data_IF_405198251987
#
_entry.id   IF_405198251987
#
_cell.length_a   1.000
_cell.length_b   1.000
_cell.length_c   1.000
_cell.angle_alpha   90.00
_cell.angle_beta   90.00
_cell.angle_gamma   90.00
#
_symmetry.space_group_name_H-M   'P 1'
#
loop_
_entity.id
_entity.type
_entity.pdbx_description
1 polymer ?
#
# COMPACT_ATOMS: atom_id res chain seq x y z
N UNK A 1 -3.72 23.16 3.51
CA UNK A 1 -3.18 23.48 5.23
C UNK A 1 -2.88 21.78 5.36
N UNK A 2 -1.24 21.37 6.03
CA UNK A 2 -1.32 20.21 6.13
C UNK A 2 -2.72 19.70 6.77
N UNK A 3 -2.84 18.51 7.01
CA UNK A 3 -3.84 17.73 8.15
C UNK A 3 -3.18 17.59 8.70
N UNK A 4 -4.36 17.90 10.51
CA UNK A 4 -3.68 17.91 11.88
C UNK A 4 -4.03 15.91 12.00
N UNK A 5 -2.46 15.89 11.37
CA UNK A 5 -2.21 13.95 11.99
C UNK A 5 -1.80 13.96 13.59
N UNK A 6 -2.25 12.80 13.95
CA UNK A 6 -2.03 12.61 15.45
C UNK A 6 -0.95 11.30 15.26
N UNK A 7 -0.13 11.48 16.36
CA UNK A 7 1.56 10.52 16.44
C UNK A 7 0.69 9.48 17.61
N UNK A 8 0.54 7.80 17.38
CA UNK A 8 0.10 7.46 18.79
C UNK A 8 0.69 6.33 18.93
N UNK A 9 0.97 5.04 20.02
CA UNK A 9 0.73 4.03 20.07
C UNK A 9 -0.17 3.65 20.34
N UNK A 10 -0.34 2.35 19.75
CA UNK A 10 -1.44 1.53 19.63
C UNK A 10 -1.06 -0.45 19.80
N UNK A 11 -1.58 -0.83 20.37
CA UNK A 11 -0.53 -2.42 20.91
C UNK A 11 1.21 -1.65 20.43
N UNK A 12 1.40 -2.63 19.72
CA UNK A 12 2.61 -2.99 19.58
C UNK A 12 3.20 -1.95 18.41
N UNK A 13 2.24 -1.24 17.84
CA UNK A 13 2.37 -0.65 16.64
C UNK A 13 2.26 0.95 16.78
N UNK A 14 3.25 1.86 16.12
CA UNK A 14 3.26 3.16 16.23
C UNK A 14 2.84 3.64 14.92
N UNK A 15 1.36 4.57 14.87
CA UNK A 15 1.22 5.40 14.03
C UNK A 15 0.54 6.35 14.16
N UNK A 16 0.63 7.27 12.56
CA UNK A 16 0.17 8.25 12.64
C UNK A 16 -0.90 8.63 11.48
N UNK A 17 -2.03 9.29 12.50
CA UNK A 17 -3.67 9.01 12.17
C UNK A 17 -3.91 10.08 11.75
N UNK A 18 -4.79 10.15 10.67
CA UNK A 18 -5.71 11.77 10.58
C UNK A 18 -7.63 11.13 10.72
N UNK A 19 -8.03 11.38 11.70
CA UNK A 19 -9.49 10.50 12.34
C UNK A 19 -10.23 11.25 11.67
N UNK A 20 -11.39 10.87 10.88
CA UNK A 20 -12.66 11.21 10.55
C UNK A 20 -13.89 11.02 11.06
N UNK A 21 -14.88 11.40 10.86
CA UNK A 21 -16.18 10.72 10.62
C UNK A 21 -16.37 9.67 10.58
N UNK A 22 -16.13 9.57 9.28
CA UNK A 22 -15.99 8.21 8.20
C UNK A 22 -16.03 7.11 9.28
N UNK A 23 -16.18 6.13 8.56
CA UNK A 23 -15.94 4.85 9.18
C UNK A 23 -15.01 3.92 8.33
N UNK A 24 -14.62 4.25 7.17
CA UNK A 24 -14.06 3.87 6.10
C UNK A 24 -12.55 3.97 6.68
N UNK A 25 -11.54 2.99 6.47
CA UNK A 25 -10.09 3.01 6.55
C UNK A 25 -9.50 3.12 5.45
N UNK A 26 -8.45 3.96 5.43
CA UNK A 26 -7.62 3.86 4.29
C UNK A 26 -5.80 3.91 4.98
N UNK A 27 -5.71 2.63 4.86
CA UNK A 27 -4.67 2.27 5.17
C UNK A 27 -3.30 2.85 4.33
N UNK A 28 -2.15 3.32 4.77
CA UNK A 28 -0.67 3.54 4.33
C UNK A 28 0.49 3.19 4.59
N UNK A 29 0.62 2.78 3.59
CA UNK A 29 2.02 2.22 3.42
C UNK A 29 3.44 2.53 3.07
N UNK A 30 4.44 3.00 3.88
CA UNK A 30 5.31 3.31 3.33
C UNK A 30 6.36 2.41 2.86
N UNK A 31 7.52 2.97 2.25
CA UNK A 31 8.27 2.29 0.99
C UNK A 31 9.15 2.11 1.84
N UNK A 32 10.52 1.08 1.50
CA UNK A 32 12.02 0.57 2.24
C UNK A 32 12.59 1.64 2.90
N UNK A 33 13.01 1.79 4.26
CA UNK A 33 13.75 2.89 4.84
C UNK A 33 12.78 3.71 5.42
N UNK A 34 11.40 4.07 5.23
CA UNK A 34 10.30 4.58 5.77
C UNK A 34 10.17 4.85 6.74
N UNK A 35 8.98 5.29 7.28
CA UNK A 35 8.17 5.30 8.74
C UNK A 35 6.59 5.52 8.50
N UNK A 36 6.48 5.75 9.98
CA UNK A 36 4.66 6.14 9.72
C UNK A 36 4.97 7.97 8.88
N UNK A 37 5.29 9.11 9.09
CA UNK A 37 5.71 10.05 8.11
C UNK A 37 5.60 9.99 6.96
N UNK A 38 6.60 9.02 6.33
CA UNK A 38 6.52 9.16 4.89
C UNK A 38 5.63 9.28 4.15
N UNK A 39 4.24 8.93 4.29
CA UNK A 39 3.18 8.78 2.87
C UNK A 39 2.34 9.76 3.20
N UNK A 40 2.54 10.89 4.03
CA UNK A 40 1.82 11.82 4.19
C UNK A 40 1.72 13.59 3.11
N UNK A 41 2.54 12.87 2.78
CA UNK A 41 3.20 13.86 1.04
C UNK A 41 1.92 13.09 -0.32
N UNK A 42 1.32 12.40 0.20
CA UNK A 42 0.53 12.18 -1.07
C UNK A 42 -0.71 12.19 -0.35
N UNK A 43 -0.86 12.40 0.75
CA UNK A 43 -2.36 12.72 1.33
C UNK A 43 -2.83 13.56 1.13
N UNK A 44 -2.26 15.33 0.47
CA UNK A 44 -2.61 16.09 0.30
C UNK A 44 -3.83 16.96 0.26
N UNK A 45 -4.50 16.22 -0.18
CA UNK A 45 -6.15 16.28 -0.91
C UNK A 45 -7.19 15.35 -1.51
N UNK A 46 -6.49 13.87 -0.35
CA UNK A 46 -7.38 13.00 -0.31
C UNK A 46 -8.60 13.27 0.11
N UNK A 47 -9.99 12.20 0.37
CA UNK A 47 -11.36 12.21 0.60
C UNK A 47 -10.88 12.73 2.16
N UNK A 48 -12.33 13.06 2.68
CA UNK A 48 -11.86 13.50 4.06
C UNK A 48 -12.94 12.53 4.26
N UNK A 49 -13.59 11.77 3.49
CA UNK A 49 -14.52 10.59 4.17
C UNK A 49 -13.74 9.23 4.84
N UNK A 50 -12.47 9.51 4.52
CA UNK A 50 -11.38 8.02 5.29
C UNK A 50 -11.54 8.34 6.74
N UNK A 51 -11.01 7.48 7.51
CA UNK A 51 -10.01 7.36 8.90
C UNK A 51 -8.95 6.68 7.91
N UNK A 52 -7.66 7.87 7.82
CA UNK A 52 -6.26 7.76 7.70
C UNK A 52 -5.87 6.96 8.46
N UNK A 53 -4.81 6.07 8.54
CA UNK A 53 -3.95 4.80 9.21
C UNK A 53 -2.56 4.54 8.42
N UNK A 54 -1.41 5.57 8.89
CA UNK A 54 -0.26 5.39 8.42
C UNK A 54 0.70 4.59 9.15
N UNK A 55 0.79 3.03 9.66
CA UNK A 55 1.72 2.58 10.50
C UNK A 55 3.07 2.48 10.08
N UNK A 56 3.68 2.86 11.25
CA UNK A 56 5.41 2.18 11.05
C UNK A 56 5.65 0.65 10.60
N UNK A 57 6.68 0.06 9.76
CA UNK A 57 6.30 -1.27 9.55
C UNK A 57 7.42 -1.70 10.24
N UNK A 58 7.05 -3.54 10.69
CA UNK A 58 7.76 -3.81 12.12
C UNK A 58 8.72 -4.02 12.23
N UNK A 59 9.97 -3.96 10.90
CA UNK A 59 10.94 -4.83 11.09
C UNK A 59 12.11 -3.58 10.81
N UNK A 60 13.11 -3.08 11.63
CA UNK A 60 14.22 -1.87 11.48
C UNK A 60 14.94 -2.16 10.06
N UNK A 61 15.03 -1.12 9.50
CA UNK A 61 15.93 -1.45 8.13
C UNK A 61 17.08 -1.19 8.33
N UNK A 62 18.46 -1.90 7.41
CA UNK A 62 19.55 -1.79 7.92
C UNK A 62 20.09 -0.42 8.79
N UNK A 63 19.99 0.59 7.65
CA UNK A 63 20.80 2.11 8.00
C UNK A 63 19.51 2.86 8.57
N UNK A 64 18.71 3.03 8.62
CA UNK A 64 17.82 3.51 9.10
C UNK A 64 16.31 3.28 8.90
N UNK A 65 15.05 3.84 9.53
CA UNK A 65 13.76 3.33 9.01
C UNK A 65 13.21 1.79 8.93
N UNK A 66 12.33 1.87 8.14
CA UNK A 66 11.64 0.68 8.98
C UNK A 66 11.43 -0.42 7.54
N UNK A 67 10.85 -1.82 7.21
CA UNK A 67 10.81 -2.26 6.34
C UNK A 67 9.54 -3.43 6.85
N UNK A 68 8.47 -3.61 5.76
CA UNK A 68 8.04 -4.59 5.96
C UNK A 68 8.35 -6.24 5.94
N UNK A 69 9.49 -6.38 5.72
CA UNK A 69 10.00 -7.57 5.12
C UNK A 69 11.23 -8.20 6.52
N UNK A 70 11.11 -8.82 7.53
CA UNK A 70 12.73 -9.12 7.80
C UNK A 70 14.05 -9.43 7.27
N UNK A 71 14.77 -9.35 7.72
CA UNK A 71 16.17 -8.80 7.01
C UNK A 71 16.57 -9.58 6.29
N UNK A 72 16.60 -9.71 5.23
CA UNK A 72 17.64 -10.62 4.08
C UNK A 72 18.14 -10.32 3.77
N UNK A 73 19.17 -11.33 2.48
CA UNK A 73 20.26 -10.87 1.90
C UNK A 73 20.15 -9.39 1.01
N UNK A 74 21.28 -8.47 1.11
CA UNK A 74 21.59 -7.14 0.31
C UNK A 74 21.07 -7.81 -1.22
N UNK A 75 20.52 -6.80 -1.74
CA UNK A 75 19.93 -7.13 -3.29
C UNK A 75 18.64 -7.71 -4.01
N UNK A 76 18.15 -8.94 -2.72
CA UNK A 76 16.96 -9.96 -2.76
C UNK A 76 15.72 -8.97 -2.80
N UNK A 77 14.93 -9.12 -4.28
CA UNK A 77 13.50 -8.75 -3.99
C UNK A 77 12.59 -9.28 -2.53
N UNK A 78 11.83 -8.50 -2.43
CA UNK A 78 10.51 -9.38 -1.62
C UNK A 78 9.50 -10.33 -2.18
N UNK A 79 9.71 -11.48 -1.38
CA UNK A 79 8.98 -12.46 -2.26
C UNK A 79 7.55 -12.55 -1.31
N UNK A 80 6.12 -13.15 -2.05
CA UNK A 80 5.02 -13.23 -1.07
C UNK A 80 5.41 -13.49 0.35
N UNK A 81 5.89 -14.60 0.47
CA UNK A 81 6.27 -15.15 1.69
C UNK A 81 6.91 -14.87 2.87
N UNK A 82 8.13 -13.77 2.39
CA UNK A 82 8.40 -12.47 3.37
C UNK A 82 8.13 -11.70 3.94
N UNK A 83 6.95 -11.20 3.26
CA UNK A 83 6.13 -10.04 3.27
C UNK A 83 4.79 -10.79 4.22
N UNK A 84 4.66 -11.88 3.98
CA UNK A 84 3.35 -12.57 4.21
C UNK A 84 3.03 -12.08 5.92
N UNK A 85 3.99 -12.60 7.12
CA UNK A 85 4.07 -12.30 8.41
C UNK A 85 3.49 -10.78 9.04
N UNK A 86 4.30 -9.86 8.04
CA UNK A 86 3.60 -8.76 8.22
C UNK A 86 2.33 -8.20 7.34
N UNK A 87 1.89 -8.85 6.63
CA UNK A 87 0.42 -9.03 6.07
C UNK A 87 -0.82 -8.98 7.25
N UNK A 88 -0.01 -10.43 7.54
CA UNK A 88 -1.17 -10.76 8.68
C UNK A 88 -1.33 -10.10 9.95
N UNK A 89 -0.12 -9.39 10.39
CA UNK A 89 0.11 -8.48 11.40
C UNK A 89 -1.07 -7.02 11.18
N UNK A 90 -0.86 -6.92 9.77
CA UNK A 90 -1.82 -5.77 9.41
C UNK A 90 -3.09 -6.07 9.10
N UNK A 91 -3.08 -7.12 9.34
CA UNK A 91 -4.83 -7.40 9.21
C UNK A 91 -5.46 -7.58 10.57
N UNK A 92 -4.60 -7.90 11.71
CA UNK A 92 -4.89 -7.75 13.23
C UNK A 92 -5.12 -6.91 13.40
N UNK A 93 -4.02 -5.88 13.01
CA UNK A 93 -4.13 -4.02 13.47
C UNK A 93 -5.51 -3.33 12.74
N UNK A 94 -6.07 -3.90 11.35
CA UNK A 94 -7.31 -3.07 11.24
C UNK A 94 -8.27 -3.76 12.18
N UNK A 95 -8.36 -5.06 12.59
CA UNK A 95 -9.43 -5.76 13.83
C UNK A 95 -9.51 -4.84 14.72
N UNK A 96 -8.07 -4.87 15.48
CA UNK A 96 -8.00 -4.18 16.40
C UNK A 96 -8.54 -2.61 16.81
N UNK A 97 -7.76 -2.01 15.94
CA UNK A 97 -7.91 -0.76 15.78
C UNK A 97 -9.41 -0.27 15.10
N UNK A 98 -10.42 -0.92 14.13
CA UNK A 98 -11.39 -0.56 14.05
C UNK A 98 -12.11 -0.76 15.26
N UNK A 99 -12.02 -1.93 16.63
CA UNK A 99 -12.79 -2.42 17.37
C UNK A 99 -12.54 -1.76 18.32
N UNK A 100 -11.56 -0.78 18.59
CA UNK A 100 -11.63 0.04 20.03
C UNK A 100 -11.32 1.51 18.88
N UNK A 101 -12.16 1.82 18.02
CA UNK A 101 -12.50 3.16 17.38
C UNK A 101 -13.82 3.16 16.92
N UNK A 102 -14.65 2.07 16.40
CA UNK A 102 -15.85 1.84 16.49
C UNK A 102 -15.66 2.05 14.44
N UNK A 103 -14.74 1.62 14.02
CA UNK A 103 -14.63 1.31 12.48
C UNK A 103 -14.78 0.31 11.30
N UNK A 104 -14.97 0.52 10.25
CA UNK A 104 -15.50 -0.70 9.64
C UNK A 104 -13.82 -1.15 9.49
N UNK A 105 -13.54 -2.58 10.07
CA UNK A 105 -13.10 -2.97 9.39
C UNK A 105 -13.16 -4.26 8.25
N UNK A 106 -14.45 -4.37 7.51
CA UNK A 106 -14.97 -5.37 6.60
C UNK A 106 -13.93 -5.59 5.66
N UNK A 107 -13.49 -4.43 5.04
CA UNK A 107 -12.96 -3.80 3.64
C UNK A 107 -11.85 -2.79 4.40
N UNK A 108 -10.59 -2.27 3.70
CA UNK A 108 -9.57 -1.41 4.13
C UNK A 108 -9.76 -1.30 2.07
N UNK A 109 -9.62 0.12 1.92
CA UNK A 109 -8.50 0.49 1.13
C UNK A 109 -7.60 0.80 1.46
N UNK A 110 -6.39 -0.05 0.64
CA UNK A 110 -4.51 0.25 0.52
C UNK A 110 -3.86 0.88 -0.49
N UNK A 111 -3.19 1.75 -0.06
CA UNK A 111 -2.06 2.60 -0.79
C UNK A 111 -0.92 2.45 -0.03
N UNK A 112 0.28 1.97 -1.08
CA UNK A 112 1.90 1.92 -0.67
C UNK A 112 2.52 2.08 -1.66
N UNK A 113 4.01 2.82 -1.48
CA UNK A 113 4.64 3.03 -2.22
C UNK A 113 6.27 2.40 -2.03
N UNK A 114 6.46 1.99 -3.10
CA UNK A 114 7.80 1.34 -3.09
C UNK A 114 7.68 -0.25 -2.81
N UNK A 115 8.61 -0.64 -1.42
CA UNK A 115 8.17 -1.89 -0.69
C UNK A 115 6.71 -1.61 0.11
N UNK A 116 6.24 -0.46 0.56
CA UNK A 116 4.67 -0.39 0.84
C UNK A 116 3.52 -0.87 -0.38
N UNK A 117 4.09 -0.53 -1.27
CA UNK A 117 3.05 -1.10 -2.69
C UNK A 117 3.20 -2.54 -2.99
N UNK A 118 5.02 -3.25 -2.50
CA UNK A 118 4.73 -4.45 -3.00
C UNK A 118 3.52 -5.34 -1.71
N UNK A 119 3.85 -4.42 -0.33
CA UNK A 119 2.47 -5.22 0.36
C UNK A 119 1.23 -4.21 0.55
N UNK A 120 1.10 -3.98 -0.15
CA UNK A 120 -0.48 -3.56 -1.00
C UNK A 120 -0.62 -4.55 -1.48
N UNK A 121 0.12 -5.26 -2.46
CA UNK A 121 -0.27 -6.01 -3.58
C UNK A 121 -0.22 -7.16 -2.81
N UNK A 122 0.58 -7.56 -1.78
CA UNK A 122 0.34 -8.97 -1.28
C UNK A 122 -1.11 -8.86 0.07
N UNK A 123 -1.07 -7.82 0.92
CA UNK A 123 -2.45 -7.64 1.48
C UNK A 123 -3.94 -8.29 0.42
N UNK A 124 -3.59 -7.38 -0.99
CA UNK A 124 -4.99 -7.48 -1.77
C UNK A 124 -4.83 -8.92 -2.53
N UNK A 125 -3.82 -9.72 -2.54
CA UNK A 125 -3.22 -11.34 -3.07
C UNK A 125 -3.94 -12.29 -1.72
N UNK A 126 -3.30 -12.08 -1.02
CA UNK A 126 -3.81 -13.06 0.42
C UNK A 126 -5.10 -12.69 1.28
N UNK A 127 -5.41 -11.34 1.07
CA UNK A 127 -7.01 -10.82 1.95
C UNK A 127 -7.47 -10.32 0.96
N UNK A 128 -7.93 -11.03 -0.47
CA UNK A 128 -8.79 -10.16 -1.20
C UNK A 128 -10.13 -9.34 -0.68
N UNK A 129 -10.59 -10.18 0.10
CA UNK A 129 -11.87 -9.79 0.66
C UNK A 129 -11.93 -8.60 1.74
N UNK A 130 -10.56 -8.33 2.64
CA UNK A 130 -10.21 -7.68 3.35
C UNK A 130 -9.93 -6.07 2.62
N UNK A 131 -9.53 -6.12 1.28
CA UNK A 131 -8.85 -5.10 0.53
C UNK A 131 -10.24 -4.76 -0.54
N UNK A 132 -11.01 -3.37 -0.54
CA UNK A 132 -11.18 -2.75 -1.42
C UNK A 132 -10.88 -1.96 -2.87
N UNK A 133 -10.13 -1.21 -2.36
CA UNK A 133 -8.98 -0.62 -3.05
C UNK A 133 -7.44 -1.07 -3.39
N UNK A 134 -7.30 -0.75 -3.94
CA UNK A 134 -5.45 -1.11 -4.22
C UNK A 134 -4.74 0.22 -4.74
N UNK A 135 -3.74 1.11 -4.16
CA UNK A 135 -3.10 2.19 -5.04
C UNK A 135 -1.38 1.14 -4.60
N UNK A 136 -0.98 1.12 -6.46
CA UNK A 136 0.55 0.68 -6.48
C UNK A 136 1.12 1.40 -6.65
N UNK A 137 2.20 2.39 -5.92
CA UNK A 137 3.05 3.57 -6.29
C UNK A 137 3.95 3.53 -6.40
N UNK A 138 4.77 3.58 -7.40
CA UNK A 138 6.54 3.50 -7.89
C UNK A 138 6.90 1.45 -7.15
N UNK A 139 5.88 1.08 -7.34
CA UNK A 139 6.15 -0.12 -6.63
C UNK A 139 6.07 -1.71 -8.17
N UNK A 140 5.75 -3.00 -7.21
CA UNK A 140 6.05 -4.50 -7.65
C UNK A 140 5.15 -5.38 -7.13
N UNK A 141 5.03 -6.47 -7.62
CA UNK A 141 4.31 -7.51 -7.30
C UNK A 141 5.60 -8.33 -7.00
N UNK A 142 5.81 -8.78 -5.49
CA UNK A 142 6.58 -9.54 -5.10
C UNK A 142 7.10 -11.25 -5.82
N UNK A 143 7.90 -11.56 -5.56
CA UNK A 143 8.37 -12.65 -6.07
C UNK A 143 7.27 -14.17 -5.45
N UNK A 144 7.12 -14.94 -6.76
CA UNK A 144 6.25 -16.00 -5.60
C UNK A 144 4.58 -15.61 -6.12
N UNK A 145 3.94 -14.51 -6.83
CA UNK A 145 2.89 -13.93 -7.21
C UNK A 145 2.11 -15.49 -8.30
N UNK A 146 3.21 -15.50 -9.64
CA UNK A 146 2.33 -15.87 -10.23
C UNK A 146 2.07 -17.30 -9.88
N UNK A 147 2.70 -18.25 -9.18
CA UNK A 147 2.02 -19.92 -8.55
C UNK A 147 0.69 -19.83 -8.09
N UNK A 148 0.07 -18.45 -7.15
CA UNK A 148 -0.72 -17.97 -6.42
C UNK A 148 -2.05 -17.56 -7.46
N UNK A 149 -1.54 -17.61 -8.48
CA UNK A 149 -2.60 -16.71 -9.22
C UNK A 149 -4.02 -18.03 -9.65
N UNK A 150 -4.88 -17.14 -9.08
CA UNK A 150 -6.67 -18.09 -9.29
C UNK A 150 -7.28 -17.16 -9.97
N UNK A 151 -7.94 -17.18 -11.47
CA UNK A 151 -8.58 -16.65 -12.13
C UNK A 151 -10.07 -16.24 -11.33
N UNK A 152 -10.46 -15.21 -11.24
CA UNK A 152 -11.30 -14.42 -10.90
C UNK A 152 -11.15 -14.18 -8.74
N UNK A 153 -9.41 -14.13 -8.78
CA UNK A 153 -9.13 -13.20 -7.46
C UNK A 153 -9.51 -12.21 -7.22
N UNK A 154 -9.51 -11.48 -7.83
CA UNK A 154 -9.55 -10.45 -7.70
C UNK A 154 -10.56 -9.66 -8.67
N UNK A 155 -11.96 -10.71 -9.21
CA UNK A 155 -13.02 -9.71 -9.53
C UNK A 155 -13.80 -9.01 -8.76
N UNK A 156 -13.81 -7.78 -9.52
CA UNK A 156 -14.97 -6.33 -9.22
C UNK A 156 -13.61 -5.71 -8.38
N UNK A 157 -12.47 -6.15 -8.24
CA UNK A 157 -11.35 -4.75 -7.64
C UNK A 157 -11.11 -4.06 -8.83
N UNK A 158 -10.63 -2.80 -8.42
CA UNK A 158 -10.35 -1.63 -8.69
C UNK A 158 -8.96 -1.44 -8.22
N UNK A 159 -8.08 -1.98 -9.09
CA UNK A 159 -6.62 -0.97 -8.72
C UNK A 159 -5.67 0.24 -9.66
N UNK A 160 -5.65 1.02 -8.82
CA UNK A 160 -4.66 2.12 -9.41
C UNK A 160 -3.22 1.44 -9.16
N UNK A 161 -2.34 2.16 -10.46
CA UNK A 161 -0.66 1.64 -10.73
C UNK A 161 -0.20 3.32 -10.89
N UNK A 162 0.33 3.45 -10.65
CA UNK A 162 1.75 4.59 -11.14
C UNK A 162 3.07 4.25 -11.14
N UNK A 163 3.53 4.46 -12.08
CA UNK A 163 5.12 4.93 -12.28
C UNK A 163 6.09 5.42 -12.93
N UNK A 164 6.93 5.66 -12.36
CA UNK A 164 8.00 6.01 -14.00
C UNK A 164 8.77 5.45 -14.52
N UNK A 165 9.13 6.00 -15.69
CA UNK A 165 9.48 5.19 -16.63
C UNK A 165 11.30 5.45 -16.55
N UNK A 166 11.30 6.63 -15.57
CA UNK A 166 13.02 6.80 -15.62
C UNK A 166 13.40 6.22 -14.56
N UNK A 167 12.26 5.26 -13.30
CA UNK A 167 12.69 4.55 -12.12
C UNK A 167 13.89 3.56 -12.01
N UNK A 168 14.92 4.04 -11.38
CA UNK A 168 16.41 3.26 -11.29
C UNK A 168 16.44 1.94 -10.46
N UNK A 169 15.45 2.56 -9.24
CA UNK A 169 15.04 1.78 -7.93
C UNK A 169 14.31 0.61 -8.75
N UNK A 170 12.79 1.11 -9.31
CA UNK A 170 11.97 -0.60 -9.36
C UNK A 170 12.10 0.19 -10.76
N UNK A 171 12.44 -0.83 -11.45
CA UNK A 171 12.36 -0.64 -12.88
C UNK A 171 11.33 -1.06 -13.50
N UNK A 172 10.70 0.04 -14.69
CA UNK A 172 9.28 -0.16 -15.20
C UNK A 172 8.17 -1.91 -15.51
N UNK A 173 9.60 -2.11 -16.39
CA UNK A 173 9.21 -3.72 -16.61
C UNK A 173 8.29 -4.51 -14.82
N UNK A 174 8.77 -4.18 -13.67
CA UNK A 174 8.31 -4.76 -12.48
C UNK A 174 6.53 -4.10 -12.58
N UNK A 175 6.52 -2.97 -12.90
CA UNK A 175 5.31 -2.52 -13.23
C UNK A 175 4.34 -2.94 -14.12
N UNK A 176 4.48 -2.92 -15.06
CA UNK A 176 3.49 -3.80 -15.97
C UNK A 176 3.80 -5.30 -15.92
N UNK A 177 4.87 -6.27 -15.67
CA UNK A 177 4.34 -7.18 -14.88
C UNK A 177 3.42 -7.55 -13.55
N UNK A 178 3.15 -6.51 -13.01
CA UNK A 178 2.49 -6.58 -11.35
C UNK A 178 0.94 -6.10 -12.20
N UNK A 179 0.65 -4.87 -13.43
CA UNK A 179 -0.55 -4.93 -14.02
C UNK A 179 -0.79 -6.40 -14.82
N UNK A 180 -0.04 -7.40 -15.41
CA UNK A 180 -0.37 -8.44 -15.79
C UNK A 180 -0.80 -9.42 -14.94
N UNK A 181 0.05 -9.44 -13.88
CA UNK A 181 -0.49 -10.30 -12.44
C UNK A 181 -2.00 -10.17 -12.11
N UNK A 182 -2.29 -8.59 -12.07
CA UNK A 182 -3.34 -7.93 -11.26
C UNK A 182 -4.67 -8.23 -12.46
N UNK A 183 -4.95 -8.16 -13.92
CA UNK A 183 -5.59 -8.03 -14.73
C UNK A 183 -5.54 -9.67 -14.88
N UNK A 184 -4.92 -10.63 -14.95
CA UNK A 184 -4.61 -12.03 -14.76
C UNK A 184 -5.83 -12.49 -13.56
N UNK A 185 -5.70 -12.27 -13.00
CA UNK A 185 -6.06 -12.79 -11.25
C UNK A 185 -7.65 -11.77 -11.73
N UNK A 186 -8.15 -10.94 -12.14
CA UNK A 186 -9.29 -10.44 -12.58
C UNK A 186 -9.80 -8.89 -12.10
N UNK A 187 -8.50 -8.54 -11.85
CA UNK A 187 -8.95 -6.63 -11.75
C UNK A 187 -8.86 -6.12 -12.91
N UNK A 188 -10.00 -4.80 -12.65
CA UNK A 188 -9.69 -3.56 -13.33
C UNK A 188 -8.65 -2.79 -13.16
N UNK A 189 -7.58 -2.34 -14.04
CA UNK A 189 -6.60 -1.58 -13.12
C UNK A 189 -6.50 -0.17 -14.70
N UNK A 190 -6.31 1.03 -13.38
CA UNK A 190 -6.26 2.31 -14.26
C UNK A 190 -4.90 2.75 -13.88
N UNK A 191 -3.88 2.98 -14.91
CA UNK A 191 -2.61 2.76 -14.84
C UNK A 191 -2.07 3.99 -15.27
N UNK A 192 -1.35 4.78 -14.33
CA UNK A 192 -0.45 6.22 -14.96
C UNK A 192 0.99 6.32 -15.04
N UNK A 193 1.71 6.51 -15.79
CA UNK A 193 2.70 6.60 -16.19
C UNK A 193 3.51 7.69 -16.80
N UNK A 194 4.85 8.00 -16.42
CA UNK A 194 4.99 9.97 -16.41
C UNK A 194 6.67 9.72 -16.58
N UNK A 195 7.56 10.29 -17.14
CA UNK A 195 8.96 10.20 -17.27
C UNK A 195 9.44 11.22 -16.02
N UNK A 196 9.12 10.36 -14.93
CA UNK A 196 10.04 10.51 -13.96
C UNK A 196 11.07 8.91 -13.10
N UNK A 197 12.14 9.53 -11.97
CA UNK A 197 12.20 8.57 -11.45
C UNK A 197 11.23 8.11 -10.12
N UNK A 198 11.94 7.45 -9.15
CA UNK A 198 11.36 6.97 -8.62
C UNK A 198 10.35 8.08 -7.61
N UNK A 199 9.50 8.40 -7.70
CA UNK A 199 8.68 8.95 -7.54
C UNK A 199 7.10 9.24 -8.24
N UNK A 200 6.03 9.97 -7.44
CA UNK A 200 4.60 9.90 -8.72
C UNK A 200 5.30 11.57 -9.15
N UNK A 201 4.80 11.70 -10.44
CA UNK A 201 3.88 13.12 -10.98
C UNK A 201 3.13 13.97 -10.77
N UNK A 202 3.30 15.21 -10.38
CA UNK A 202 1.91 15.75 -10.02
C UNK A 202 0.58 15.13 -11.05
N UNK A 203 1.00 15.22 -12.04
CA UNK A 203 -0.91 14.32 -12.95
C UNK A 203 -1.04 12.86 -12.26
N UNK A 204 0.10 11.69 -12.13
CA UNK A 204 -0.43 10.41 -11.71
C UNK A 204 -0.80 11.25 -9.98
N UNK A 205 -0.32 11.84 -9.30
CA UNK A 205 -1.05 12.06 -8.07
C UNK A 205 -2.40 12.54 -8.33
N UNK A 206 -2.70 13.14 -8.86
CA UNK A 206 -4.62 14.22 -9.36
C UNK A 206 -5.36 12.50 -9.71
N UNK A 207 -4.36 12.03 -10.47
CA UNK A 207 -5.03 10.86 -10.75
C UNK A 207 -5.02 9.76 -9.74
N UNK A 208 -4.46 9.28 -8.85
CA UNK A 208 -4.73 8.87 -7.56
C UNK A 208 -6.26 9.64 -6.71
N UNK A 209 -6.12 10.78 -6.53
CA UNK A 209 -6.85 11.48 -5.90
C UNK A 209 -8.15 11.40 -6.52
N UNK A 210 -8.43 11.36 -7.66
CA UNK A 210 -9.38 10.92 -8.44
C UNK A 210 -9.99 9.38 -8.09
N UNK A 211 -8.91 8.38 -8.34
CA UNK A 211 -9.46 7.39 -7.75
C UNK A 211 -10.34 6.77 -6.22
N UNK A 212 -9.07 7.74 -5.69
CA UNK A 212 -9.76 7.19 -4.16
C UNK A 212 -11.50 8.21 -3.96
N UNK A 213 -11.84 9.12 -4.72
CA UNK A 213 -12.92 10.04 -4.67
C UNK A 213 -14.11 8.98 -5.33
N UNK A 214 -13.33 7.77 -6.32
CA UNK A 214 -14.95 7.19 -7.03
C UNK A 214 -14.74 5.87 -5.89
#
# INVERSE_FOLDING_TARGET
>A
MKPHTTLMTFEDWTLRILPSRSKRILLMLHGWTGDENSMWVFARNFPDDYYILAPRAPHPAPDTGYSWRAPAPRGSWPTIDLMRPSAESLIDLLDAFARAYSLDASTADVIGFSQGAAMTFTLGWLYPQRVRKMGILAGFAPEGAEPLIQPGLLNGKHVFVAHGTQDQMVPIAQARRTIQLLENAGASVTYCESEVGHKLSADCLNALETYLHS
#
